data_IF_520368724704
#
_entry.id   IF_520368724704
#
_cell.length_a   1.000
_cell.length_b   1.000
_cell.length_c   1.000
_cell.angle_alpha   90.00
_cell.angle_beta   90.00
_cell.angle_gamma   90.00
#
_symmetry.space_group_name_H-M   'P 1'
#
loop_
_entity.id
_entity.type
_entity.pdbx_description
1 polymer ?
#
# COMPACT_ATOMS: atom_id res chain seq x y z
N UNK A 1 11.09 -3.90 20.88
CA UNK A 1 10.32 -3.58 20.14
C UNK A 1 9.42 -4.79 20.22
N UNK A 2 7.72 -4.72 20.14
CA UNK A 2 6.72 -5.75 19.87
C UNK A 2 6.64 -6.02 18.43
N UNK A 3 6.10 -7.23 18.34
CA UNK A 3 6.11 -7.73 16.81
C UNK A 3 5.37 -7.06 16.00
N UNK A 4 3.76 -6.26 16.28
CA UNK A 4 3.12 -5.53 15.30
C UNK A 4 3.60 -4.14 15.51
N UNK A 5 4.68 -3.58 16.29
CA UNK A 5 5.01 -2.85 15.75
C UNK A 5 6.13 -2.99 14.59
N UNK A 6 7.19 -4.06 14.65
CA UNK A 6 8.11 -4.43 13.74
C UNK A 6 7.21 -4.61 12.14
N UNK A 7 6.11 -5.52 12.31
CA UNK A 7 5.21 -5.50 11.06
C UNK A 7 4.78 -4.28 10.26
N UNK A 8 5.37 -2.94 10.81
CA UNK A 8 5.00 -1.47 10.03
C UNK A 8 6.45 -1.00 9.75
N UNK A 9 7.24 -0.64 10.64
CA UNK A 9 8.40 -0.44 10.72
C UNK A 9 9.51 -0.93 9.59
N UNK A 10 9.26 -2.35 9.90
CA UNK A 10 10.13 -3.31 9.00
C UNK A 10 10.04 -3.06 7.21
N UNK A 11 8.57 -3.15 6.81
CA UNK A 11 8.66 -2.61 5.66
C UNK A 11 8.29 -0.95 5.42
N UNK A 12 7.96 -0.14 5.99
CA UNK A 12 8.56 1.11 5.78
C UNK A 12 10.09 1.98 5.49
N UNK A 13 10.64 0.51 6.67
CA UNK A 13 12.29 1.38 6.30
C UNK A 13 13.03 0.40 4.56
N UNK A 14 11.87 -0.75 4.14
CA UNK A 14 12.48 -1.14 2.92
C UNK A 14 11.95 -0.33 1.91
N UNK A 15 10.67 0.04 2.14
CA UNK A 15 9.95 1.08 0.87
C UNK A 15 10.64 2.67 0.89
N UNK A 16 10.97 3.26 2.12
CA UNK A 16 11.55 4.72 1.44
C UNK A 16 12.92 5.10 0.99
N UNK A 17 14.09 3.60 1.13
CA UNK A 17 15.36 3.90 0.59
C UNK A 17 15.04 2.66 -0.93
N UNK A 18 13.91 2.22 -1.44
CA UNK A 18 14.06 1.37 -2.50
C UNK A 18 13.04 2.04 -3.46
N UNK A 19 12.50 3.12 -2.71
CA UNK A 19 11.42 4.11 -4.07
C UNK A 19 12.70 4.33 -4.98
N UNK A 20 13.53 5.26 -5.24
CA UNK A 20 14.30 5.69 -6.41
C UNK A 20 14.82 4.03 -7.32
N UNK A 21 14.38 3.20 -7.03
CA UNK A 21 14.53 1.56 -7.90
C UNK A 21 13.70 1.04 -8.15
N UNK A 22 12.43 1.66 -8.02
CA UNK A 22 10.77 1.23 -8.30
C UNK A 22 11.12 0.63 -10.11
N UNK A 23 11.60 1.48 -10.49
CA UNK A 23 11.55 1.12 -12.09
C UNK A 23 13.02 0.68 -12.79
N UNK A 24 13.48 0.49 -12.07
CA UNK A 24 14.86 -0.28 -12.55
C UNK A 24 14.89 -1.70 -12.86
N UNK A 25 15.83 -1.52 -13.71
CA UNK A 25 16.35 -2.90 -13.76
C UNK A 25 17.19 -3.83 -12.49
N UNK A 26 17.57 -4.58 -12.36
CA UNK A 26 18.65 -5.23 -11.37
C UNK A 26 19.90 -4.71 -11.88
N UNK A 27 20.33 -4.74 -13.01
CA UNK A 27 21.75 -4.64 -13.54
C UNK A 27 21.78 -2.74 -13.17
N UNK A 28 20.76 -2.18 -13.44
CA UNK A 28 20.87 -0.53 -12.95
C UNK A 28 20.93 -0.29 -11.45
N UNK A 29 20.58 -1.05 -10.67
CA UNK A 29 20.37 -0.82 -9.28
C UNK A 29 21.96 -1.40 -9.28
N UNK A 30 22.48 -2.37 -9.82
CA UNK A 30 23.51 -2.94 -9.17
C UNK A 30 24.63 -2.00 -9.46
N UNK A 31 24.27 -1.32 -10.33
CA UNK A 31 25.69 -0.34 -11.43
C UNK A 31 25.52 0.96 -10.30
N UNK A 32 24.02 1.48 -10.03
CA UNK A 32 23.70 2.37 -9.49
C UNK A 32 24.35 2.43 -7.46
N UNK A 33 24.70 1.13 -7.32
CA UNK A 33 23.88 0.98 -5.46
C UNK A 33 25.04 -0.04 -5.01
N UNK A 34 25.33 -0.99 -5.92
CA UNK A 34 26.21 -2.00 -6.05
C UNK A 34 25.48 -3.29 -5.54
N UNK A 35 25.85 -4.42 -5.16
CA UNK A 35 25.20 -5.21 -4.53
C UNK A 35 24.48 -5.42 -3.82
N UNK A 36 24.94 -4.44 -2.71
CA UNK A 36 23.63 -4.36 -1.68
C UNK A 36 22.25 -3.36 -1.88
N UNK A 37 22.47 -2.47 -3.03
CA UNK A 37 21.73 -1.97 -3.06
C UNK A 37 21.29 -0.48 -2.15
N UNK A 38 20.29 0.28 -2.17
CA UNK A 38 20.01 1.33 -1.60
C UNK A 38 20.24 1.41 -0.12
N UNK A 39 21.31 1.52 0.85
CA UNK A 39 21.32 1.62 2.68
C UNK A 39 20.88 2.93 3.45
N UNK A 40 21.19 4.22 2.36
CA UNK A 40 20.61 5.23 2.80
C UNK A 40 18.96 5.63 2.86
N UNK A 41 18.86 6.21 3.41
CA UNK A 41 16.88 7.38 3.97
C UNK A 41 17.50 8.62 2.69
N UNK A 42 16.94 8.71 1.85
CA UNK A 42 17.11 10.21 0.97
C UNK A 42 15.82 11.27 1.65
N UNK A 43 16.17 12.63 2.33
CA UNK A 43 15.19 13.56 2.71
C UNK A 43 15.01 13.22 4.63
N UNK A 44 14.07 14.42 4.86
CA UNK A 44 14.01 14.69 6.16
C UNK A 44 12.81 15.10 6.15
N UNK A 45 11.36 14.73 6.61
CA UNK A 45 11.69 13.07 7.04
C UNK A 45 12.09 12.16 5.85
N UNK A 46 12.56 10.87 5.70
CA UNK A 46 12.30 10.22 4.64
C UNK A 46 10.94 10.13 4.25
N UNK A 47 10.31 9.74 3.17
CA UNK A 47 9.21 9.71 2.27
C UNK A 47 8.89 8.30 1.94
N UNK A 48 7.94 7.43 2.61
CA UNK A 48 7.46 6.16 1.81
C UNK A 48 6.25 6.75 0.87
N UNK A 49 6.22 5.56 -0.41
CA UNK A 49 5.21 5.39 -1.04
C UNK A 49 3.96 4.61 -0.65
N UNK A 50 2.98 4.74 -1.76
CA UNK A 50 1.73 4.19 -1.48
C UNK A 50 1.79 2.67 -0.83
N UNK A 51 2.90 1.93 -0.74
CA UNK A 51 2.55 0.50 -0.38
C UNK A 51 2.45 1.06 1.63
N UNK A 52 3.35 1.32 2.00
CA UNK A 52 3.45 1.78 3.40
C UNK A 52 1.85 2.67 3.72
N UNK A 53 1.82 3.77 3.32
CA UNK A 53 0.48 4.69 2.95
C UNK A 53 -1.08 3.54 3.18
N UNK A 54 -1.10 2.23 1.93
CA UNK A 54 -1.68 1.70 2.26
C UNK A 54 -1.92 0.85 3.45
N UNK A 55 -0.57 0.73 3.38
CA UNK A 55 -0.47 -1.03 4.84
C UNK A 55 -1.22 -0.07 6.06
N UNK A 56 -0.93 1.43 6.15
CA UNK A 56 -1.54 1.75 7.45
C UNK A 56 -2.77 2.18 6.98
N UNK A 57 -3.40 2.40 5.75
CA UNK A 57 -5.05 2.33 5.86
C UNK A 57 -5.77 0.68 5.87
N UNK A 58 -4.73 -0.31 6.01
CA UNK A 58 -5.45 -1.26 6.53
C UNK A 58 -5.72 -1.27 7.74
N UNK A 59 -4.52 -1.01 8.35
CA UNK A 59 -4.02 -1.12 9.64
C UNK A 59 -5.47 -0.26 10.08
N UNK A 60 -5.44 0.80 10.13
CA UNK A 60 -6.69 1.81 10.66
C UNK A 60 -8.07 1.26 10.18
N UNK A 61 -8.12 0.48 9.60
CA UNK A 61 -9.98 -0.21 9.33
C UNK A 61 -9.95 -1.50 9.79
N UNK A 62 -8.88 -1.71 10.58
CA UNK A 62 -8.91 -2.90 10.81
C UNK A 62 -8.55 -2.94 12.84
N UNK A 63 -7.99 -1.53 13.20
CA UNK A 63 -8.41 -1.29 14.60
C UNK A 63 -9.42 -1.55 15.10
N UNK A 64 -10.46 -1.43 15.13
CA UNK A 64 -11.42 -0.87 16.00
C UNK A 64 -12.72 -2.35 15.49
N UNK A 65 -13.68 -2.40 16.24
CA UNK A 65 -14.86 -3.01 16.04
C UNK A 65 -14.52 -4.76 15.23
N UNK A 66 -15.49 -5.69 15.05
CA UNK A 66 -15.49 -6.68 14.76
C UNK A 66 -14.65 -7.02 13.27
N UNK A 67 -13.95 -8.07 13.09
CA UNK A 67 -13.22 -8.54 11.98
C UNK A 67 -14.12 -9.36 11.49
N UNK A 68 -15.28 -9.02 11.21
CA UNK A 68 -15.78 -9.85 9.85
C UNK A 68 -15.88 -9.30 8.87
N UNK A 69 -16.30 -10.24 7.62
CA UNK A 69 -16.30 -8.94 6.04
C UNK A 69 -16.90 -8.29 6.12
N UNK A 70 -18.59 -8.13 6.66
CA UNK A 70 -19.70 -6.85 6.50
C UNK A 70 -19.21 -6.05 7.10
N UNK A 71 -18.29 -6.22 8.18
CA UNK A 71 -17.56 -4.87 9.15
C UNK A 71 -16.22 -4.21 8.92
N UNK A 72 -15.35 -4.88 8.33
CA UNK A 72 -14.05 -4.81 8.02
C UNK A 72 -14.53 -4.07 6.44
N UNK A 73 -14.87 -4.66 5.51
CA UNK A 73 -15.52 -4.03 4.32
C UNK A 73 -15.26 -2.63 4.06
N UNK A 74 -16.59 -1.86 4.13
CA UNK A 74 -17.11 -0.80 4.11
C UNK A 74 -15.76 0.66 5.21
N UNK A 75 -15.18 0.09 6.11
CA UNK A 75 -14.10 0.50 7.14
C UNK A 75 -12.76 0.45 5.43
N UNK A 76 -12.36 -0.06 5.18
CA UNK A 76 -11.42 -0.46 4.22
C UNK A 76 -11.35 0.40 2.90
N UNK A 77 -13.08 0.35 2.14
CA UNK A 77 -13.23 1.13 1.14
C UNK A 77 -13.61 2.62 1.50
N UNK A 78 -13.70 3.08 2.92
CA UNK A 78 -13.64 4.44 3.19
C UNK A 78 -12.25 5.08 3.07
N UNK A 79 -11.06 4.21 3.62
CA UNK A 79 -10.02 4.49 4.17
C UNK A 79 -8.97 4.11 2.92
N UNK A 80 -9.23 3.57 1.74
CA UNK A 80 -8.79 3.45 0.09
C UNK A 80 -9.50 4.61 -0.47
N UNK A 81 -10.82 5.13 -0.24
CA UNK A 81 -10.79 6.23 -1.39
C UNK A 81 -10.50 7.49 -0.41
N UNK A 82 -10.22 7.92 0.33
CA UNK A 82 -9.90 9.01 1.52
C UNK A 82 -8.37 8.96 0.96
N UNK A 83 -7.72 8.16 0.92
CA UNK A 83 -6.10 7.69 0.73
C UNK A 83 -6.02 8.46 -0.87
N UNK A 84 -6.71 7.70 -1.36
CA UNK A 84 -7.23 8.16 -3.14
C UNK A 84 -7.18 9.19 -3.24
N UNK A 85 -7.73 10.02 -2.27
CA UNK A 85 -8.17 11.19 -2.75
C UNK A 85 -6.99 12.40 -1.99
N UNK A 86 -6.22 11.69 -0.99
CA UNK A 86 -5.16 12.50 -1.05
C UNK A 86 -4.55 13.31 -1.34
N UNK A 87 -3.73 14.31 -1.00
CA UNK A 87 -2.29 15.32 -1.78
C UNK A 87 -1.02 14.42 -1.79
N UNK A 88 -1.07 13.60 -0.83
CA UNK A 88 0.12 12.56 -0.79
C UNK A 88 0.13 11.14 -1.61
N UNK A 89 -1.13 11.06 -2.10
CA UNK A 89 -1.15 10.49 -3.23
C UNK A 89 -0.93 10.32 -4.63
N UNK A 90 0.67 11.07 -4.50
CA UNK A 90 1.57 11.17 -5.60
C UNK A 90 2.85 10.42 -5.40
N UNK A 91 2.78 9.32 -5.12
CA UNK A 91 4.28 8.76 -5.00
C UNK A 91 3.77 7.30 -5.69
N UNK A 92 3.55 6.99 -6.61
CA UNK A 92 3.84 6.13 -7.66
C UNK A 92 2.73 4.79 -7.00
N UNK A 93 1.37 5.35 -6.87
CA UNK A 93 0.33 4.77 -6.95
C UNK A 93 0.59 3.86 -8.37
N UNK A 94 0.10 2.68 -8.31
CA UNK A 94 0.11 1.49 -8.87
C UNK A 94 -1.25 2.03 -9.87
N UNK A 95 -1.38 1.76 -11.47
CA UNK A 95 -3.02 2.24 -11.88
C UNK A 95 -3.63 1.76 -11.60
N UNK A 96 -4.45 0.55 -11.27
CA UNK A 96 -5.37 -0.18 -10.48
C UNK A 96 -5.82 0.62 -9.22
N UNK A 97 -4.56 1.39 -8.32
CA UNK A 97 -5.42 1.87 -7.44
C UNK A 97 -5.31 3.42 -7.33
N UNK A 98 -5.08 3.99 -8.95
CA UNK A 98 -5.23 5.23 -9.23
C UNK A 98 -6.22 6.26 -8.85
N UNK A 99 -6.42 7.09 -8.52
CA UNK A 99 -7.87 8.01 -8.42
C UNK A 99 -8.65 7.90 -9.13
N UNK A 100 -8.65 7.89 -10.74
CA UNK A 100 -9.59 7.95 -11.82
C UNK A 100 -10.07 6.60 -11.43
N UNK A 101 -9.53 5.20 -11.06
CA UNK A 101 -10.04 3.60 -11.57
C UNK A 101 -10.89 3.43 -9.52
N UNK A 102 -10.27 4.62 -8.59
CA UNK A 102 -11.22 3.95 -7.57
C UNK A 102 -12.49 4.90 -7.67
N UNK A 103 -12.33 6.06 -8.33
CA UNK A 103 -13.31 6.95 -8.35
C UNK A 103 -14.94 6.52 -9.57
N UNK A 104 -13.95 5.60 -10.92
CA UNK A 104 -14.67 5.09 -11.94
C UNK A 104 -14.98 3.70 -11.87
N UNK A 105 -14.06 2.92 -11.28
CA UNK A 105 -14.21 1.46 -11.35
C UNK A 105 -15.61 0.78 -10.21
N UNK A 106 -15.48 -0.68 -10.78
CA UNK A 106 -16.55 -1.44 -9.60
C UNK A 106 -16.21 -0.79 -7.47
N UNK A 107 -14.90 -0.18 -7.78
CA UNK A 107 -14.81 -0.24 -6.24
C UNK A 107 -16.00 0.87 -5.37
N UNK A 108 -16.02 1.93 -7.01
CA UNK A 108 -17.31 3.07 -6.42
C UNK A 108 -18.24 2.30 -6.55
N UNK A 109 -19.02 1.56 -7.40
CA UNK A 109 -20.78 1.45 -7.86
C UNK A 109 -21.43 0.43 -6.85
N UNK A 110 -20.11 -0.96 -7.03
CA UNK A 110 -20.17 -2.40 -6.58
C UNK A 110 -19.21 -2.97 -6.68
N UNK A 111 -18.69 -3.01 -5.13
CA UNK A 111 -17.91 -4.42 -4.98
C UNK A 111 -18.68 -5.52 -5.24
N UNK A 112 -18.07 -6.21 -6.24
CA UNK A 112 -18.40 -7.61 -6.85
C UNK A 112 -18.02 -8.33 -5.45
N UNK A 113 -19.53 -9.04 -4.62
CA UNK A 113 -19.11 -9.77 -3.87
C UNK A 113 -19.01 -11.39 -4.85
N UNK A 114 -18.47 -10.94 -6.12
CA UNK A 114 -17.99 -12.42 -6.65
C UNK A 114 -16.51 -12.64 -6.50
N UNK A 115 -15.41 -12.16 -5.56
CA UNK A 115 -14.37 -12.81 -4.90
C UNK A 115 -15.20 -13.91 -3.65
N UNK A 116 -15.93 -14.06 -3.71
CA UNK A 116 -16.74 -15.10 -2.76
C UNK A 116 -17.00 -16.27 -3.03
N UNK A 117 -16.81 -16.45 -4.47
CA UNK A 117 -17.40 -17.53 -5.35
C UNK A 117 -16.02 -18.49 -5.64
N UNK A 118 -14.93 -18.36 -5.16
CA UNK A 118 -13.48 -19.07 -6.02
C UNK A 118 -12.38 -19.39 -5.49
N UNK A 119 -12.74 -18.79 -3.99
CA UNK A 119 -11.84 -19.38 -2.75
C UNK A 119 -12.69 -20.67 -2.07
N UNK A 120 -13.47 -21.46 -1.97
CA UNK A 120 -14.21 -22.30 -1.75
C UNK A 120 -14.93 -23.22 -2.91
N UNK A 121 -14.00 -23.35 -3.52
CA UNK A 121 -14.51 -24.53 -4.81
C UNK A 121 -13.01 -25.14 -5.19
N UNK A 122 -11.86 -25.66 -4.52
CA UNK A 122 -11.00 -26.78 -4.48
C UNK A 122 -10.02 -26.51 -3.31
#
# INVERSE_FOLDING_TARGET
MNRAAASFYGPAFGDAPAKPTEFLSVAKIDDRYGPVGPDELDGDPAVVTDDTQMALAVAWALRNGELTPAEVEPRLRKRFVAWAHSPDNNRAPGMTCSPEIVQSGPIYRRWPMRWKTRLMAR
#
